data_IF_983242253818
#
_entry.id   IF_983242253818
#
_cell.length_a   1.000
_cell.length_b   1.000
_cell.length_c   1.000
_cell.angle_alpha   90.00
_cell.angle_beta   90.00
_cell.angle_gamma   90.00
#
_symmetry.space_group_name_H-M   'P 1'
#
loop_
_entity.id
_entity.type
_entity.pdbx_description
1 polymer ?
#
# COMPACT_ATOMS: atom_id res chain seq x y z
N UNK A 1 -18.38 12.48 18.84
CA UNK A 1 -17.94 12.40 17.34
C UNK A 1 -16.97 11.38 17.46
N UNK A 2 -17.02 10.33 16.42
CA UNK A 2 -16.41 9.39 16.50
C UNK A 2 -14.69 10.05 15.82
N UNK A 3 -13.75 9.70 16.11
CA UNK A 3 -12.32 9.80 15.60
C UNK A 3 -12.19 9.56 14.20
N UNK A 4 -11.30 10.60 13.28
CA UNK A 4 -11.59 10.34 11.83
C UNK A 4 -9.90 9.51 11.70
N UNK A 5 -9.46 8.59 11.58
CA UNK A 5 -8.00 8.03 11.19
C UNK A 5 -7.55 8.72 9.64
N UNK A 6 -6.72 9.26 9.95
CA UNK A 6 -5.72 10.34 8.96
C UNK A 6 -4.23 9.73 8.68
N UNK A 7 -3.89 9.63 9.49
CA UNK A 7 -2.26 8.89 8.99
C UNK A 7 -1.81 7.24 8.97
N UNK A 8 -1.26 7.17 7.99
CA UNK A 8 -0.89 5.26 8.17
C UNK A 8 0.76 5.46 8.13
N UNK A 9 1.41 4.91 8.87
CA UNK A 9 3.03 4.97 8.75
C UNK A 9 3.35 3.43 8.16
N UNK A 10 4.40 3.66 7.46
CA UNK A 10 4.96 2.82 6.50
C UNK A 10 6.32 2.68 6.35
N UNK A 11 7.19 2.04 6.93
CA UNK A 11 8.91 2.44 7.02
C UNK A 11 9.41 1.58 6.01
N UNK A 12 10.28 2.32 5.55
CA UNK A 12 11.18 2.63 4.33
C UNK A 12 12.90 2.87 4.88
N UNK A 13 13.53 2.65 4.12
CA UNK A 13 14.87 3.14 3.94
C UNK A 13 14.86 3.81 2.44
N UNK A 14 14.55 4.69 1.69
CA UNK A 14 14.96 5.09 0.75
C UNK A 14 13.81 6.14 0.36
N UNK A 15 13.58 6.75 0.43
CA UNK A 15 12.27 8.15 -0.18
C UNK A 15 12.08 8.00 -1.59
N UNK A 16 13.22 8.15 -2.44
CA UNK A 16 13.15 8.12 -3.45
C UNK A 16 12.68 7.02 -4.38
N UNK A 17 13.20 6.01 -3.64
CA UNK A 17 12.27 4.93 -3.92
C UNK A 17 11.23 4.10 -3.97
N UNK A 18 10.24 4.75 -2.83
CA UNK A 18 9.48 4.96 -1.69
C UNK A 18 8.61 5.45 -3.09
N UNK A 19 8.62 6.66 -3.30
CA UNK A 19 7.76 7.46 -3.81
C UNK A 19 7.96 6.98 -5.51
N UNK A 20 8.56 6.52 -6.30
CA UNK A 20 8.51 5.83 -7.40
C UNK A 20 7.74 4.82 -7.23
N UNK A 21 7.78 4.00 -6.25
CA UNK A 21 7.21 2.68 -6.21
C UNK A 21 5.47 3.10 -5.91
N UNK A 22 5.82 3.71 -4.75
CA UNK A 22 4.00 4.06 -4.76
C UNK A 22 3.45 5.50 -5.34
N UNK A 23 4.12 6.23 -5.94
CA UNK A 23 3.79 7.22 -6.99
C UNK A 23 3.16 6.91 -8.26
N UNK A 24 3.92 5.36 -8.84
CA UNK A 24 3.69 4.33 -9.56
C UNK A 24 1.97 3.95 -9.54
N UNK A 25 2.85 3.04 -8.66
CA UNK A 25 1.34 2.42 -8.28
C UNK A 25 -0.25 2.66 -7.48
N UNK A 26 0.50 3.84 -7.47
CA UNK A 26 -0.72 4.60 -6.91
C UNK A 26 -1.76 5.68 -7.84
N UNK A 27 -0.53 6.05 -8.46
CA UNK A 27 -1.13 7.09 -9.28
C UNK A 27 -1.17 8.76 -8.47
N UNK A 28 -0.56 8.84 -7.40
CA UNK A 28 0.23 9.58 -7.32
C UNK A 28 1.45 10.27 -6.46
N UNK A 29 2.01 10.65 -6.94
CA UNK A 29 3.40 11.09 -6.13
C UNK A 29 3.55 11.67 -5.26
N UNK A 30 2.60 11.96 -4.51
CA UNK A 30 2.48 13.04 -2.75
C UNK A 30 3.55 14.09 -3.00
N UNK A 31 4.22 14.29 -1.86
CA UNK A 31 5.06 14.99 -1.45
C UNK A 31 6.18 15.40 -0.64
N UNK A 32 7.11 15.44 -0.80
CA UNK A 32 8.27 15.14 0.24
C UNK A 32 8.23 16.17 1.30
N UNK A 33 8.27 15.80 2.58
CA UNK A 33 7.81 16.84 3.93
C UNK A 33 9.63 17.46 3.52
N UNK A 34 9.29 18.56 4.10
CA UNK A 34 10.99 19.60 4.35
C UNK A 34 11.34 19.01 5.53
N UNK A 35 12.56 18.72 6.37
CA UNK A 35 13.18 18.41 7.48
C UNK A 35 12.23 17.06 8.10
N UNK A 36 12.28 16.23 7.44
CA UNK A 36 11.64 14.68 7.75
C UNK A 36 11.58 14.12 7.14
N UNK A 37 12.81 12.84 7.37
CA UNK A 37 12.29 11.72 6.47
C UNK A 37 11.53 11.14 6.38
N UNK A 38 10.45 12.27 5.64
CA UNK A 38 8.56 11.99 5.73
C UNK A 38 8.70 11.92 3.81
N UNK A 39 7.37 11.18 3.61
CA UNK A 39 7.14 11.40 2.25
C UNK A 39 5.42 11.25 2.09
N UNK A 40 4.72 12.25 2.03
CA UNK A 40 3.06 11.66 1.84
C UNK A 40 2.48 11.76 0.89
N UNK A 41 1.86 10.74 1.23
CA UNK A 41 0.83 10.03 -0.13
C UNK A 41 -1.16 10.15 0.13
N UNK A 42 -1.75 11.48 -0.24
CA UNK A 42 -3.34 11.38 0.15
C UNK A 42 -4.24 9.71 -0.86
N UNK A 43 -4.49 9.07 0.54
CA UNK A 43 -5.46 8.54 0.04
C UNK A 43 -6.53 8.34 0.73
N UNK A 44 -7.84 9.09 0.02
CA UNK A 44 -8.75 9.86 0.38
C UNK A 44 -8.54 11.09 1.63
N UNK A 45 -9.01 10.69 2.88
CA UNK A 45 -8.65 11.31 4.57
C UNK A 45 -8.16 10.77 5.08
N UNK A 46 -7.27 9.46 4.37
CA UNK A 46 -5.87 8.90 5.64
C UNK A 46 -4.68 9.64 4.33
N UNK A 47 -3.70 9.77 4.90
CA UNK A 47 -2.21 10.04 4.27
C UNK A 47 -1.35 8.81 4.89
N UNK A 48 -1.10 8.44 3.55
CA UNK A 48 0.07 7.47 3.81
C UNK A 48 1.64 7.58 4.22
N UNK A 49 2.07 8.44 5.22
CA UNK A 49 3.12 8.50 5.25
C UNK A 49 4.33 7.56 5.13
N UNK A 50 5.26 7.39 4.31
CA UNK A 50 6.92 6.42 3.82
C UNK A 50 7.86 7.56 4.96
N UNK A 51 8.04 6.90 5.85
CA UNK A 51 9.24 7.48 6.99
C UNK A 51 10.90 6.77 6.56
N UNK A 52 11.35 7.00 6.25
CA UNK A 52 12.78 6.55 5.94
C UNK A 52 13.25 6.16 7.56
N UNK A 53 13.18 5.53 8.28
CA UNK A 53 14.15 4.95 9.36
C UNK A 53 15.60 4.75 9.37
N UNK A 54 16.23 4.80 8.39
CA UNK A 54 17.57 5.31 8.16
C UNK A 54 18.00 6.69 8.18
N UNK A 55 17.10 7.71 8.34
CA UNK A 55 17.60 8.81 7.82
C UNK A 55 17.68 9.14 9.90
N UNK A 56 17.82 10.67 9.51
CA UNK A 56 18.22 11.86 11.03
C UNK A 56 18.36 11.07 12.20
N UNK A 57 20.03 10.33 12.20
CA UNK A 57 20.68 10.23 13.59
C UNK A 57 20.35 8.67 14.15
N UNK A 58 19.27 8.38 13.79
CA UNK A 58 18.86 6.29 13.53
C UNK A 58 19.62 5.73 13.27
N UNK A 59 20.92 5.88 13.13
CA UNK A 59 21.50 4.66 12.23
C UNK A 59 21.55 3.42 12.80
N UNK A 60 21.16 2.09 11.73
CA UNK A 60 21.28 0.95 11.80
C UNK A 60 19.99 0.29 11.95
N UNK A 61 18.65 1.20 12.40
CA UNK A 61 17.45 0.20 11.93
C UNK A 61 17.29 -0.21 10.71
N UNK A 62 16.51 -1.11 10.49
CA UNK A 62 16.46 -1.73 9.24
C UNK A 62 14.31 -1.22 9.09
N UNK A 63 13.77 -1.33 8.06
CA UNK A 63 12.26 -0.86 8.02
C UNK A 63 12.30 -2.06 8.56
N UNK A 64 11.21 -2.14 8.99
CA UNK A 64 10.10 -3.14 9.54
C UNK A 64 8.84 -3.04 9.45
N UNK A 65 8.10 -4.47 8.15
CA UNK A 65 6.96 -4.18 7.66
C UNK A 65 5.77 -4.07 8.55
N UNK A 66 4.35 -3.93 8.54
CA UNK A 66 3.51 -4.61 8.63
C UNK A 66 2.98 -5.55 9.08
N UNK A 67 2.33 -6.14 10.03
CA UNK A 67 1.99 -7.83 10.21
C UNK A 67 1.31 -8.00 9.49
N UNK A 68 0.21 -6.83 9.14
CA UNK A 68 -0.69 -7.53 8.26
C UNK A 68 -0.97 -6.03 6.84
N UNK A 69 -2.04 -6.89 5.99
CA UNK A 69 -1.91 -6.01 4.65
C UNK A 69 -3.26 -4.73 4.66
N UNK A 70 -2.69 -3.64 4.43
CA UNK A 70 -3.32 -2.64 3.96
C UNK A 70 -4.45 -2.77 3.25
N UNK A 71 -5.08 -2.43 3.60
CA UNK A 71 -6.58 -2.31 2.02
C UNK A 71 -6.46 -1.17 1.60
N UNK A 72 -6.61 -1.24 0.13
CA UNK A 72 -7.04 -0.18 -0.59
C UNK A 72 -8.63 -0.14 -1.60
N UNK A 73 -9.85 0.96 -1.47
CA UNK A 73 -10.52 0.57 -2.35
C UNK A 73 -10.03 1.35 -3.93
N UNK A 74 -10.33 0.79 -5.16
CA UNK A 74 -9.92 1.43 -5.77
C UNK A 74 -10.96 1.41 -6.74
N UNK A 75 -10.72 2.61 -8.23
CA UNK A 75 -12.42 2.78 -8.91
C UNK A 75 -12.15 2.07 -10.15
N UNK A 76 -10.44 1.76 -10.60
CA UNK A 76 -10.30 0.71 -11.76
C UNK A 76 -9.17 -0.20 -11.39
N UNK A 77 -9.72 -1.04 -11.05
CA UNK A 77 -8.74 -2.43 -10.08
C UNK A 77 -8.20 -3.11 -11.30
N UNK A 78 -8.33 -3.25 -12.24
CA UNK A 78 -7.53 -3.69 -13.97
C UNK A 78 -6.20 -2.99 -13.95
N UNK A 79 -6.49 -1.80 -13.72
CA UNK A 79 -5.55 -0.69 -14.27
C UNK A 79 -4.57 -0.35 -13.38
N UNK A 80 -4.46 -0.69 -11.83
CA UNK A 80 -3.83 -0.96 -10.45
C UNK A 80 -3.16 -1.89 -10.76
N UNK A 81 -3.81 -3.63 -11.07
CA UNK A 81 -3.35 -4.35 -11.53
C UNK A 81 -2.10 -4.83 -12.10
N UNK A 82 -2.90 -4.18 -13.42
CA UNK A 82 -1.28 -4.10 -14.56
C UNK A 82 -0.12 -2.92 -14.05
N UNK A 83 -0.36 -1.93 -13.45
CA UNK A 83 0.90 -1.37 -12.81
C UNK A 83 1.80 -2.30 -11.78
N UNK A 84 0.84 -2.87 -10.82
CA UNK A 84 1.51 -3.80 -9.68
C UNK A 84 2.32 -5.03 -10.55
N UNK A 85 1.56 -5.40 -11.73
CA UNK A 85 2.35 -6.59 -12.39
C UNK A 85 3.75 -5.51 -12.96
N UNK A 86 3.46 -4.57 -13.60
CA UNK A 86 4.69 -4.18 -14.76
C UNK A 86 5.89 -3.65 -13.42
N UNK A 87 5.62 -3.26 -12.14
CA UNK A 87 6.31 -3.12 -10.91
C UNK A 87 7.01 -4.21 -10.58
N UNK A 88 6.75 -5.63 -11.05
CA UNK A 88 6.68 -6.90 -10.45
C UNK A 88 6.25 -7.16 -9.09
N UNK A 89 5.45 -6.77 -8.51
CA UNK A 89 5.45 -6.57 -6.75
C UNK A 89 4.25 -7.65 -6.61
N UNK A 90 3.50 -8.27 -7.72
CA UNK A 90 2.27 -9.06 -6.86
C UNK A 90 2.72 -10.42 -6.22
N UNK A 91 1.71 -10.16 -5.49
CA UNK A 91 2.01 -11.47 -4.68
C UNK A 91 1.97 -12.96 -5.20
N UNK A 92 2.78 -13.88 -4.78
CA UNK A 92 2.97 -15.23 -5.28
C UNK A 92 2.31 -16.16 -4.37
N UNK A 93 1.29 -15.88 -3.87
CA UNK A 93 1.21 -16.47 -2.42
C UNK A 93 -0.25 -16.95 -2.83
N UNK A 94 -1.10 -17.75 -2.03
CA UNK A 94 -2.68 -18.55 -1.98
C UNK A 94 -3.05 -17.56 -0.87
N UNK A 95 -3.94 -17.51 -1.07
CA UNK A 95 -5.20 -16.62 0.37
C UNK A 95 -6.50 -17.50 -0.72
N UNK A 96 -7.28 -18.04 0.50
CA UNK A 96 -8.46 -19.19 0.75
C UNK A 96 -8.75 -20.01 -0.93
N UNK A 97 -7.53 -20.44 -0.70
CA UNK A 97 -7.13 -21.61 -1.93
C UNK A 97 -7.06 -20.92 -3.07
N UNK A 98 -7.31 -19.60 -3.96
CA UNK A 98 -6.89 -19.16 -4.61
C UNK A 98 -5.62 -18.01 -5.35
N UNK A 99 -5.57 -17.68 -5.96
CA UNK A 99 -4.02 -17.16 -6.33
C UNK A 99 -4.07 -15.45 -5.62
N UNK A 100 -3.06 -14.80 -4.77
CA UNK A 100 -3.39 -14.09 -4.21
C UNK A 100 -2.95 -12.67 -5.23
N UNK A 101 -1.93 -12.98 -6.40
CA UNK A 101 -1.63 -12.03 -6.75
C UNK A 101 -2.78 -11.35 -7.92
N UNK A 102 -3.47 -12.50 -8.54
CA UNK A 102 -4.45 -12.33 -9.56
C UNK A 102 -5.75 -11.72 -8.76
N UNK A 103 -6.60 -10.70 -10.00
CA UNK A 103 -7.35 -10.20 -9.53
C UNK A 103 -8.84 -11.56 -9.51
N UNK A 104 -9.25 -11.55 -8.01
CA UNK A 104 -10.47 -13.29 -7.82
C UNK A 104 -11.44 -12.83 -7.01
N UNK A 105 -12.20 -13.06 -6.95
CA UNK A 105 -13.66 -12.75 -6.34
C UNK A 105 -13.22 -13.64 -5.04
N UNK A 106 -13.00 -12.98 -3.73
CA UNK A 106 -12.90 -13.66 -2.30
C UNK A 106 -14.44 -14.35 -1.64
N UNK A 107 -14.38 -14.90 -1.05
CA UNK A 107 -15.26 -15.70 -0.45
C UNK A 107 -16.10 -14.89 0.45
N UNK A 108 -15.59 -13.77 0.80
CA UNK A 108 -16.94 -12.79 1.07
C UNK A 108 -17.03 -11.60 0.18
N UNK A 109 -16.80 -11.64 -1.32
CA UNK A 109 -17.60 -11.01 -2.15
C UNK A 109 -16.59 -9.89 -2.77
N UNK A 110 -15.78 -9.17 -2.00
CA UNK A 110 -14.62 -8.74 -2.62
C UNK A 110 -14.36 -8.69 -3.91
N UNK A 111 -13.58 -8.35 -4.89
CA UNK A 111 -12.96 -8.71 -5.81
C UNK A 111 -11.83 -7.55 -5.84
N UNK A 112 -10.36 -8.37 -5.73
CA UNK A 112 -9.09 -8.37 -5.19
C UNK A 112 -8.00 -8.70 -5.32
N UNK A 113 -6.57 -8.15 -5.67
CA UNK A 113 -5.37 -8.96 -5.46
C UNK A 113 -4.75 -8.16 -4.48
N UNK A 114 -3.30 -8.93 -4.22
CA UNK A 114 -2.59 -8.69 -3.66
C UNK A 114 -1.20 -8.50 -3.57
N UNK A 115 -0.53 -7.89 -3.19
CA UNK A 115 0.85 -7.18 -3.67
C UNK A 115 1.54 -6.80 -2.27
N UNK A 116 2.97 -6.83 -2.60
CA UNK A 116 3.73 -6.54 -1.61
C UNK A 116 4.93 -5.23 -2.09
N UNK A 117 4.84 -4.42 -0.87
CA UNK A 117 6.55 -3.26 -1.45
C UNK A 117 7.14 -4.00 -1.76
N UNK A 118 8.42 -3.01 -1.74
CA UNK A 118 10.13 -3.46 -1.49
C UNK A 118 10.55 -3.34 -0.80
N UNK A 119 9.63 -3.28 0.44
CA UNK A 119 9.92 -3.36 1.82
C UNK A 119 8.78 -4.41 2.65
N UNK A 120 8.23 -5.38 1.94
CA UNK A 120 7.46 -6.56 2.71
C UNK A 120 6.21 -6.07 3.10
N UNK A 121 5.83 -4.69 3.02
CA UNK A 121 4.74 -4.61 3.48
C UNK A 121 3.54 -4.97 2.61
N UNK A 122 2.53 -5.76 2.79
CA UNK A 122 1.38 -6.47 2.15
C UNK A 122 0.63 -5.14 2.08
N UNK A 123 0.15 -5.29 0.60
CA UNK A 123 -0.93 -4.87 0.60
C UNK A 123 -1.95 -5.08 -0.68
N UNK A 124 -3.00 -4.37 -0.22
CA UNK A 124 -4.40 -5.17 -0.83
C UNK A 124 -5.33 -4.23 -1.45
N UNK A 125 -5.76 -4.36 -3.23
CA UNK A 125 -6.66 -3.35 -3.81
C UNK A 125 -7.32 -4.44 -4.06
N UNK A 126 -8.81 -3.51 -3.65
CA UNK A 126 -10.06 -3.86 -3.67
C UNK A 126 -11.10 -2.89 -4.69
N UNK A 127 -11.55 -3.56 -5.84
CA UNK A 127 -12.82 -2.81 -6.75
C UNK A 127 -13.95 -2.36 -5.57
N UNK A 128 -13.92 -0.64 -5.54
CA UNK A 128 -14.51 -0.25 -4.97
C UNK A 128 -16.32 -0.58 -4.67
N UNK A 129 -16.44 -1.16 -5.97
CA UNK A 129 -18.18 -1.82 -6.31
C UNK A 129 -18.36 -3.19 -5.79
N UNK A 130 -17.46 -3.50 -4.96
CA UNK A 130 -17.39 -4.66 -3.90
C UNK A 130 -17.31 -4.87 -2.81
N UNK A 131 -17.21 -3.63 -2.07
CA UNK A 131 -16.47 -3.60 -0.73
C UNK A 131 -17.44 -4.30 0.33
N UNK A 132 -16.85 -5.03 1.23
CA UNK A 132 -17.40 -5.76 2.20
C UNK A 132 -16.97 -5.16 3.70
N UNK A 133 -18.26 -4.40 4.50
CA UNK A 133 -18.17 -3.48 5.30
C UNK A 133 -18.63 -4.02 6.95
N UNK A 134 -19.01 -5.20 6.56
CA UNK A 134 -19.65 -6.40 7.34
C UNK A 134 -21.09 -5.79 7.90
N UNK A 135 -21.48 -4.45 7.35
CA UNK A 135 -23.12 -4.31 7.47
C UNK A 135 -23.83 -5.12 6.62
#
# INVERSE_FOLDING_TARGET
MAPTLYRIILQVDNLDRAEEFYGTLLGDRGRRIPRGSRHYIDCGPVILALVDVTGEGVSGLEPKPLPDYIYFSVGDLDAVHQRARDLNCLSTEDVHGASAGEIVKRPWGERSFYAFDPWGNGLCFVDEHTLFTGK
#
